data_IF_810025890559
#
_entry.id   IF_810025890559
#
_cell.length_a   1.000
_cell.length_b   1.000
_cell.length_c   1.000
_cell.angle_alpha   90.00
_cell.angle_beta   90.00
_cell.angle_gamma   90.00
#
_symmetry.space_group_name_H-M   'P 1'
#
loop_
_entity.id
_entity.type
_entity.pdbx_description
1 polymer ?
#
# COMPACT_ATOMS: atom_id res chain seq x y z
N UNK A 1 15.22 16.68 -2.48
CA UNK A 1 13.63 16.33 -2.34
C UNK A 1 13.68 14.85 -1.70
N UNK A 2 12.67 15.04 -0.76
CA UNK A 2 11.77 13.56 0.00
C UNK A 2 11.21 13.09 -0.67
N UNK A 3 11.30 11.92 -1.43
CA UNK A 3 10.14 10.75 -1.49
C UNK A 3 9.52 10.23 -0.79
N UNK A 4 8.12 10.43 -0.92
CA UNK A 4 7.20 9.53 0.11
C UNK A 4 6.39 8.85 -0.44
N UNK A 5 6.56 7.62 0.20
CA UNK A 5 6.07 6.07 0.04
C UNK A 5 4.40 5.71 0.32
N UNK A 6 3.40 5.70 0.35
CA UNK A 6 1.92 5.28 0.80
C UNK A 6 2.14 3.48 1.23
N UNK A 7 1.93 3.39 2.23
CA UNK A 7 1.79 1.70 2.55
C UNK A 7 0.23 1.21 2.00
N UNK A 8 -0.01 0.58 1.14
CA UNK A 8 -1.38 0.24 1.00
C UNK A 8 -2.10 -1.03 1.73
N UNK A 9 -0.96 -1.54 2.68
CA UNK A 9 -0.91 -2.44 3.78
C UNK A 9 -2.43 -1.78 4.83
N UNK A 10 -2.18 -0.41 5.33
CA UNK A 10 -2.42 0.49 6.16
C UNK A 10 -4.08 1.02 5.30
N UNK A 11 -4.27 0.76 4.33
CA UNK A 11 -5.30 0.75 3.34
C UNK A 11 -7.07 0.26 3.45
N UNK A 12 -7.63 0.99 3.65
CA UNK A 12 -9.31 0.55 3.11
C UNK A 12 -9.08 -0.78 1.64
N UNK A 13 -8.61 -2.06 2.36
CA UNK A 13 -8.55 -3.24 1.24
C UNK A 13 -9.86 -3.68 0.72
N UNK A 14 -11.21 -3.32 0.91
CA UNK A 14 -12.60 -3.52 0.87
C UNK A 14 -12.54 -2.41 -0.06
N UNK A 15 -12.00 -1.34 -0.70
CA UNK A 15 -12.40 -0.07 -1.14
C UNK A 15 -10.72 0.71 -1.53
N UNK A 16 -9.88 0.38 -1.92
CA UNK A 16 -8.74 0.03 -2.14
C UNK A 16 -8.53 2.00 -3.15
N UNK A 17 -9.64 1.57 -4.44
CA UNK A 17 -9.80 2.50 -5.58
C UNK A 17 -10.14 3.89 -4.63
N UNK A 18 -10.53 4.46 -3.71
CA UNK A 18 -11.22 5.85 -2.94
C UNK A 18 -9.69 6.32 -2.23
N UNK A 19 -8.88 5.41 -1.33
CA UNK A 19 -8.15 5.24 -1.02
C UNK A 19 -6.26 5.44 -1.50
N UNK A 20 -6.42 5.33 -3.31
CA UNK A 20 -5.99 5.32 -4.55
C UNK A 20 -6.35 6.83 -4.80
N UNK A 21 -7.49 7.28 -5.57
CA UNK A 21 -7.80 8.65 -5.41
C UNK A 21 -7.10 9.80 -4.40
N UNK A 22 -7.32 9.32 -3.25
CA UNK A 22 -6.81 10.39 -2.46
C UNK A 22 -5.13 10.70 -2.01
N UNK A 23 -4.67 9.25 -2.41
CA UNK A 23 -3.20 9.70 -2.35
C UNK A 23 -2.43 10.14 -3.37
N UNK A 24 -2.94 9.84 -4.86
CA UNK A 24 -2.96 10.39 -6.01
C UNK A 24 -2.79 12.19 -5.59
N UNK A 25 -4.00 12.57 -5.38
CA UNK A 25 -4.68 13.94 -4.66
C UNK A 25 -3.37 14.86 -4.31
N UNK A 26 -3.31 14.03 -3.32
CA UNK A 26 -1.85 14.31 -2.37
C UNK A 26 -0.36 14.52 -2.80
N UNK A 27 -0.58 13.67 -3.79
CA UNK A 27 1.04 14.17 -4.65
C UNK A 27 1.86 12.87 -3.94
N UNK A 28 1.28 12.04 -3.40
CA UNK A 28 2.49 11.13 -3.33
C UNK A 28 3.59 10.46 -4.33
N UNK A 29 4.90 10.22 -3.96
CA UNK A 29 5.84 9.98 -5.06
C UNK A 29 5.85 8.03 -5.63
N UNK A 30 4.67 7.13 -4.81
CA UNK A 30 4.87 6.02 -4.95
C UNK A 30 4.05 5.08 -3.94
N UNK A 31 3.75 3.75 -4.29
CA UNK A 31 2.96 3.27 -3.31
C UNK A 31 3.84 2.19 -3.22
N UNK A 32 4.23 1.59 -1.55
CA UNK A 32 4.88 0.50 -1.12
C UNK A 32 3.60 -0.35 -0.67
N UNK A 33 4.35 -1.42 -1.01
CA UNK A 33 2.86 -2.68 -1.43
C UNK A 33 3.86 -4.00 -0.49
N UNK A 34 3.19 -4.37 0.09
CA UNK A 34 4.21 -5.77 1.51
C UNK A 34 4.24 -7.11 0.55
N UNK A 35 5.09 -7.61 0.55
CA UNK A 35 4.38 -9.10 0.09
C UNK A 35 4.66 -10.07 0.86
N UNK A 36 3.86 -10.41 1.41
CA UNK A 36 4.34 -11.48 2.87
C UNK A 36 3.67 -13.12 2.45
N UNK A 37 4.63 -13.89 2.48
CA UNK A 37 4.46 -14.96 2.30
C UNK A 37 4.09 -16.21 3.24
N UNK A 38 3.67 -15.67 4.54
CA UNK A 38 3.37 -16.74 5.40
C UNK A 38 4.24 -17.84 5.91
N UNK A 39 5.75 -17.35 5.09
CA UNK A 39 6.88 -18.40 6.15
C UNK A 39 8.14 -17.52 6.49
N UNK A 40 8.16 -16.34 6.04
CA UNK A 40 9.39 -15.47 6.61
C UNK A 40 8.87 -14.60 7.45
N UNK A 41 7.49 -14.01 7.66
CA UNK A 41 6.54 -13.67 8.20
C UNK A 41 5.41 -14.22 9.11
N UNK A 42 5.54 -13.94 9.83
CA UNK A 42 3.75 -15.54 10.35
C UNK A 42 2.50 -14.49 9.77
N UNK A 43 2.44 -13.79 8.82
CA UNK A 43 1.43 -12.78 7.80
C UNK A 43 1.28 -13.69 6.73
N UNK A 44 -0.14 -13.04 5.97
CA UNK A 44 -0.06 -13.62 4.18
C UNK A 44 -0.83 -12.90 3.79
N UNK A 45 -0.03 -12.10 2.57
CA UNK A 45 -0.33 -10.69 2.34
C UNK A 45 0.11 -10.71 0.78
N UNK A 46 -0.79 -10.23 0.03
CA UNK A 46 -0.37 -10.58 -1.48
C UNK A 46 -1.70 -8.99 -1.93
N UNK A 47 -0.65 -8.01 -2.46
CA UNK A 47 -1.38 -7.34 -3.03
C UNK A 47 -1.16 -7.10 -4.64
N UNK A 48 -1.57 -7.77 -5.62
CA UNK A 48 -1.52 -7.63 -7.11
C UNK A 48 -2.25 -6.72 -7.47
#
# INVERSE_FOLDING_TARGET
>A
MSELSASLMCGNLANLARDITELERAGIDGYHIDIMDGKFVPNLFLLI
#
